data_IF_790931839270
#
_entry.id   IF_790931839270
#
_cell.length_a   1.000
_cell.length_b   1.000
_cell.length_c   1.000
_cell.angle_alpha   90.00
_cell.angle_beta   90.00
_cell.angle_gamma   90.00
#
_symmetry.space_group_name_H-M   'P 1'
#
loop_
_entity.id
_entity.type
_entity.pdbx_description
1 polymer ?
#
# COMPACT_ATOMS: atom_id res chain seq x y z
N UNK A 1 8.21 -9.96 -24.80
CA UNK A 1 8.62 -9.78 -23.65
C UNK A 1 7.54 -8.34 -23.20
N UNK A 2 7.00 -7.70 -23.20
CA UNK A 2 6.07 -6.87 -22.80
C UNK A 2 6.57 -5.77 -21.40
N UNK A 3 7.61 -4.98 -21.51
CA UNK A 3 7.72 -3.74 -20.93
C UNK A 3 6.92 -2.53 -21.02
N UNK A 4 5.64 -2.98 -20.71
CA UNK A 4 4.84 -1.98 -20.51
C UNK A 4 5.13 -0.45 -19.71
N UNK A 5 5.90 0.44 -19.70
CA UNK A 5 6.25 1.89 -19.03
C UNK A 5 5.22 1.50 -17.50
N UNK A 6 5.57 1.04 -16.26
CA UNK A 6 4.48 1.44 -15.63
C UNK A 6 3.69 2.69 -15.27
N UNK A 7 3.15 3.09 -15.72
CA UNK A 7 2.12 4.25 -15.31
C UNK A 7 2.36 4.18 -13.75
N UNK A 8 3.42 5.82 -13.72
CA UNK A 8 3.98 6.03 -12.38
C UNK A 8 2.47 6.32 -11.58
N UNK A 9 1.21 6.67 -11.96
CA UNK A 9 -0.30 7.18 -11.52
C UNK A 9 -0.69 5.89 -10.91
N UNK A 10 -0.04 4.62 -10.81
CA UNK A 10 -0.56 3.37 -9.88
C UNK A 10 0.32 3.15 -9.11
N UNK A 11 0.06 2.62 -7.70
CA UNK A 11 0.46 1.85 -7.19
C UNK A 11 1.36 0.12 -7.66
N UNK A 12 2.10 0.11 -7.20
CA UNK A 12 3.16 -1.21 -7.31
C UNK A 12 2.27 -2.65 -7.01
N UNK A 13 2.14 -3.70 -7.66
CA UNK A 13 1.55 -4.87 -7.71
C UNK A 13 1.76 -5.26 -6.18
N UNK A 14 2.93 -5.19 -5.88
CA UNK A 14 4.14 -5.67 -4.15
C UNK A 14 4.40 -4.40 -4.07
N UNK A 15 4.02 -4.28 -2.43
CA UNK A 15 4.53 -3.13 -1.96
C UNK A 15 4.88 -3.59 -0.27
N UNK A 16 5.74 -3.23 0.01
CA UNK A 16 6.11 -3.49 1.72
C UNK A 16 6.64 -1.89 2.37
N UNK A 17 5.88 -2.02 3.22
CA UNK A 17 6.08 -0.70 4.50
C UNK A 17 7.21 -1.32 5.33
N UNK A 18 8.12 -2.52 5.67
CA UNK A 18 9.13 -2.56 6.35
C UNK A 18 10.67 -2.15 5.45
N UNK A 19 11.72 -1.55 5.97
CA UNK A 19 12.41 -1.33 5.02
C UNK A 19 13.29 -2.51 4.78
N UNK A 20 13.16 -3.66 5.94
CA UNK A 20 14.37 -4.98 5.21
C UNK A 20 13.77 -5.36 4.65
N UNK A 21 12.51 -5.36 3.88
CA UNK A 21 11.78 -6.29 2.43
C UNK A 21 12.23 -6.02 1.09
N UNK A 22 12.66 -6.97 0.30
CA UNK A 22 12.96 -6.16 -1.28
C UNK A 22 12.46 -5.47 -1.72
N UNK A 23 10.78 -5.49 -1.10
CA UNK A 23 9.44 -4.29 -1.71
C UNK A 23 9.50 -3.09 -0.87
N UNK A 24 10.63 -2.36 -0.10
CA UNK A 24 10.25 -0.99 -0.05
C UNK A 24 10.65 -0.40 -0.91
N UNK A 25 9.56 0.48 -1.16
CA UNK A 25 9.81 1.92 -1.99
C UNK A 25 9.23 3.02 -1.36
N UNK A 26 10.25 3.83 -0.54
CA UNK A 26 9.82 5.06 0.02
C UNK A 26 9.54 6.00 -0.84
N UNK A 27 9.39 6.05 -2.41
CA UNK A 27 8.89 7.25 -3.29
C UNK A 27 7.72 7.01 -3.18
N UNK A 28 7.14 5.32 -3.06
CA UNK A 28 5.47 5.05 -3.41
C UNK A 28 4.82 5.42 -1.74
N UNK A 29 5.49 4.98 -0.56
CA UNK A 29 4.75 5.15 0.45
C UNK A 29 4.96 6.78 0.67
N UNK A 30 5.69 7.51 0.06
CA UNK A 30 5.10 9.22 0.64
C UNK A 30 4.43 9.79 -0.16
N UNK A 31 3.88 8.62 -1.64
CA UNK A 31 2.68 9.40 -1.93
C UNK A 31 1.03 9.64 -1.52
N UNK A 32 0.93 8.31 -0.08
CA UNK A 32 -0.08 8.50 0.73
C UNK A 32 -0.79 7.41 0.05
N UNK A 33 -0.33 5.76 0.14
CA UNK A 33 -0.94 4.53 -0.76
C UNK A 33 -2.14 3.87 0.13
N UNK A 34 -3.02 3.82 -0.23
CA UNK A 34 -4.60 3.25 0.48
C UNK A 34 -4.70 1.97 -0.09
N UNK A 35 -5.03 0.93 0.45
CA UNK A 35 -5.77 -0.54 0.44
C UNK A 35 -6.83 -1.10 0.45
N UNK A 36 -7.60 -0.78 -0.78
CA UNK A 36 -8.99 -1.26 -0.57
C UNK A 36 -8.93 -3.01 -0.55
N UNK A 37 -9.20 -3.68 0.63
CA UNK A 37 -9.59 -5.31 0.30
C UNK A 37 -11.02 -5.61 0.71
N UNK A 38 -10.95 -6.57 -0.39
CA UNK A 38 -12.32 -6.94 -0.05
C UNK A 38 -13.19 -6.29 -0.08
N UNK A 39 -13.76 -4.99 -0.35
CA UNK A 39 -14.44 -3.59 -0.81
C UNK A 39 -14.23 -2.88 0.79
N UNK A 40 -12.64 -3.04 1.66
CA UNK A 40 -13.38 -2.49 2.63
C UNK A 40 -11.82 -1.59 2.63
N UNK A 41 -11.52 -0.42 3.04
CA UNK A 41 -10.42 0.68 3.41
C UNK A 41 -9.14 -0.17 4.49
N UNK A 42 -8.25 -0.47 4.15
CA UNK A 42 -7.08 -0.53 5.41
C UNK A 42 -6.28 0.13 5.07
N UNK A 43 -5.91 0.66 6.41
CA UNK A 43 -4.69 1.82 6.39
C UNK A 43 -3.47 0.90 7.20
N UNK A 44 -3.97 -0.30 7.80
CA UNK A 44 -2.60 -0.98 8.60
C UNK A 44 -2.40 -1.48 8.28
N UNK A 45 -1.83 -1.73 6.71
CA UNK A 45 -1.19 -2.47 5.54
C UNK A 45 -0.02 -2.33 5.56
N UNK A 46 0.61 -4.05 6.06
CA UNK A 46 2.20 -3.33 6.35
C UNK A 46 2.94 -4.06 4.39
N UNK A 47 2.17 -4.82 3.97
CA UNK A 47 2.69 -5.52 2.88
C UNK A 47 1.18 -5.90 2.10
N UNK A 48 1.47 -5.68 1.16
CA UNK A 48 0.28 -6.47 -0.19
C UNK A 48 1.10 -7.13 -1.59
N UNK A 49 0.28 -7.87 -1.78
CA UNK A 49 0.58 -8.76 -3.34
C UNK A 49 -0.45 -8.73 -4.49
N UNK A 50 -0.98 -7.60 -5.16
CA UNK A 50 -2.28 -8.01 -5.73
C UNK A 50 -2.26 -9.17 -6.64
N UNK A 51 -1.07 -9.58 -7.50
CA UNK A 51 -0.78 -10.97 -8.10
C UNK A 51 -1.34 -11.76 -7.88
N UNK A 52 -0.57 -12.09 -6.35
CA UNK A 52 -1.30 -12.91 -5.25
C UNK A 52 -2.82 -12.93 -4.64
N UNK A 53 -3.11 -11.88 -4.72
CA UNK A 53 -4.48 -11.95 -4.20
C UNK A 53 -4.26 -11.50 -2.66
N UNK A 54 -3.27 -11.19 -2.16
CA UNK A 54 -3.34 -10.90 -0.40
C UNK A 54 -2.64 -9.59 0.12
N UNK A 55 -3.18 -9.47 1.35
CA UNK A 55 -2.48 -8.12 2.10
C UNK A 55 -2.00 -8.70 3.71
N UNK A 56 -1.28 -8.18 3.99
CA UNK A 56 -0.85 -8.11 5.60
C UNK A 56 -0.99 -7.36 6.22
N UNK A 57 -1.79 -6.65 7.52
CA UNK A 57 -2.03 -6.20 8.05
C UNK A 57 -1.69 -6.34 9.37
N UNK A 58 -1.25 -5.02 10.41
CA UNK A 58 -0.92 -5.21 11.34
C UNK A 58 -2.13 -5.16 12.58
N UNK A 59 -1.96 -6.38 13.32
CA UNK A 59 -3.30 -7.00 13.83
C UNK A 59 -3.30 -5.90 15.35
N UNK A 60 -3.90 -4.84 15.12
CA UNK A 60 -4.12 -3.70 16.59
C UNK A 60 -2.78 -3.31 16.58
N UNK A 61 -2.38 -2.96 17.71
CA UNK A 61 -1.30 -2.18 18.57
C UNK A 61 -0.52 -3.56 19.41
N UNK A 62 -0.48 -4.87 18.84
CA UNK A 62 0.30 -5.99 19.80
C UNK A 62 1.61 -6.18 19.03
N UNK A 63 2.92 -5.98 19.44
CA UNK A 63 3.73 -6.28 19.26
C UNK A 63 4.81 -7.93 19.09
N UNK A 64 5.66 -8.68 18.81
CA UNK A 64 6.15 -10.04 18.63
C UNK A 64 6.92 -9.48 20.19
N UNK A 65 7.28 -10.79 20.48
CA UNK A 65 8.27 -10.25 21.85
C UNK A 65 10.11 -9.76 21.14
N UNK A 66 9.93 -9.18 19.51
CA UNK A 66 11.02 -8.66 19.20
C UNK A 66 10.43 -6.86 19.05
N UNK A 67 9.20 -6.62 19.53
CA UNK A 67 8.92 -5.51 19.20
C UNK A 67 8.52 -5.14 17.91
N UNK A 68 8.07 -5.77 16.64
CA UNK A 68 7.93 -5.47 15.45
C UNK A 68 6.27 -5.94 15.55
N UNK A 69 5.55 -5.19 14.84
CA UNK A 69 4.03 -5.45 14.94
C UNK A 69 3.50 -6.70 14.58
N UNK A 70 2.65 -7.53 15.07
CA UNK A 70 1.86 -8.76 14.91
C UNK A 70 1.23 -8.56 13.09
N UNK A 71 1.90 -9.26 12.37
CA UNK A 71 1.51 -9.18 11.15
C UNK A 71 -0.10 -10.74 11.05
N UNK A 72 -0.84 -10.35 10.30
CA UNK A 72 -2.25 -11.24 9.73
C UNK A 72 -2.06 -11.24 8.21
N UNK A 73 -2.03 -11.88 7.67
CA UNK A 73 -1.87 -12.77 6.21
C UNK A 73 -3.54 -13.12 5.66
N UNK A 74 -4.45 -11.52 5.09
CA UNK A 74 -5.33 -11.95 4.57
C UNK A 74 -5.39 -12.09 2.95
N UNK A 75 -6.44 -12.99 2.85
CA UNK A 75 -6.61 -13.12 1.20
C UNK A 75 -7.72 -12.91 0.97
N UNK A 76 -7.74 -12.35 -0.27
CA UNK A 76 -9.24 -11.27 -1.08
C UNK A 76 -8.55 -10.57 -2.10
N UNK A 77 -9.38 -9.81 -2.44
CA UNK A 77 -9.36 -8.47 -3.58
C UNK A 77 -8.47 -7.47 -2.87
N UNK A 78 -7.42 -7.70 -3.28
CA UNK A 78 -6.71 -6.38 -2.92
C UNK A 78 -6.41 -5.31 -3.85
N UNK A 79 -7.11 -3.72 -3.54
CA UNK A 79 -6.93 -3.08 -4.78
C UNK A 79 -5.96 -1.77 -4.31
N UNK A 80 -5.29 -1.63 -4.64
CA UNK A 80 -4.05 -0.30 -4.01
C UNK A 80 -4.49 0.61 -4.82
N UNK A 81 -4.07 2.15 -4.11
CA UNK A 81 -5.05 3.28 -4.86
C UNK A 81 -4.19 4.42 -4.14
N UNK A 82 -3.49 5.57 -4.80
CA UNK A 82 -2.86 6.72 -4.32
C UNK A 82 -4.36 7.49 -3.72
N UNK A 83 -4.00 7.68 -2.67
CA UNK A 83 -5.15 8.81 -1.85
C UNK A 83 -4.52 10.20 -2.50
N UNK A 84 -4.65 10.45 -3.86
CA UNK A 84 -4.69 11.86 -4.15
C UNK A 84 -4.99 12.51 -3.10
N UNK A 85 -4.33 13.33 -2.22
CA UNK A 85 -4.52 14.31 -1.50
C UNK A 85 -5.78 15.05 -2.07
N UNK A 86 -6.88 15.55 -1.58
CA UNK A 86 -7.59 16.35 -2.40
C UNK A 86 -6.66 17.89 -2.78
N UNK A 87 -6.81 17.77 -4.56
CA UNK A 87 -6.53 18.91 -5.31
C UNK A 87 -6.12 20.20 -4.45
N UNK A 88 -4.71 20.01 -4.70
CA UNK A 88 -4.17 21.52 -4.68
C UNK A 88 -5.19 22.52 -5.30
N UNK A 89 -5.45 23.42 -4.65
CA UNK A 89 -6.66 24.10 -5.25
C UNK A 89 -5.97 24.63 -6.69
N UNK A 90 -7.29 24.57 -7.53
CA UNK A 90 -7.57 25.27 -8.61
C UNK A 90 -7.43 26.25 -7.97
N UNK A 91 -6.64 27.35 -7.49
CA UNK A 91 -7.52 28.78 -8.47
C UNK A 91 -7.18 29.22 -9.61
N UNK A 92 -8.51 28.92 -10.41
CA UNK A 92 -7.89 29.40 -11.68
C UNK A 92 -8.37 31.39 -11.29
N UNK A 93 -7.51 31.92 -11.03
CA UNK A 93 -7.55 33.48 -10.44
C UNK A 93 -6.22 33.96 -10.04
N UNK A 94 -5.51 34.30 -11.05
CA UNK A 94 -4.92 35.97 -10.96
C UNK A 94 -4.66 36.40 -12.27
#
# INVERSE_FOLDING_TARGET
MTDTPPDRLSPPDRLSIDPESPHFDQAVLQRDVGIRFNGQDKTNVEEYCVSEGWVRVAAGKTVDRRGKPLTIKLKGVVEPYYRAAPEAGENPGD
#
